data_IF_066553144600
#
_entry.id   IF_066553144600
#
_cell.length_a   1.000
_cell.length_b   1.000
_cell.length_c   1.000
_cell.angle_alpha   90.00
_cell.angle_beta   90.00
_cell.angle_gamma   90.00
#
_symmetry.space_group_name_H-M   'P 1'
#
loop_
_entity.id
_entity.type
_entity.pdbx_description
1 polymer ?
#
# COMPACT_ATOMS: atom_id res chain seq x y z
N UNK A 1 -2.34 -13.83 -45.68
CA UNK A 1 -3.65 -12.89 -45.04
C UNK A 1 -3.57 -13.36 -43.70
N UNK A 2 -2.67 -13.71 -42.80
CA UNK A 2 -2.78 -14.62 -41.89
C UNK A 2 -3.43 -13.98 -40.67
N UNK A 3 -4.62 -14.44 -40.23
CA UNK A 3 -4.89 -14.00 -39.15
C UNK A 3 -4.59 -14.35 -37.64
N UNK A 4 -3.97 -13.68 -37.59
CA UNK A 4 -3.61 -13.67 -35.59
C UNK A 4 -5.05 -14.36 -34.78
N UNK A 5 -4.71 -15.67 -34.49
CA UNK A 5 -5.39 -15.77 -33.37
C UNK A 5 -5.67 -14.98 -32.48
N UNK A 6 -6.52 -15.09 -31.95
CA UNK A 6 -7.03 -14.60 -30.77
C UNK A 6 -6.25 -15.38 -29.38
N UNK A 7 -5.05 -14.91 -29.08
CA UNK A 7 -4.56 -15.14 -27.75
C UNK A 7 -5.33 -14.73 -26.42
N UNK A 8 -6.10 -16.42 -25.96
CA UNK A 8 -7.02 -15.89 -25.04
C UNK A 8 -6.45 -16.47 -23.94
N UNK A 9 -5.52 -15.53 -23.39
CA UNK A 9 -4.97 -15.49 -22.11
C UNK A 9 -6.01 -15.25 -21.12
N UNK A 10 -6.12 -16.20 -20.33
CA UNK A 10 -7.51 -16.28 -19.34
C UNK A 10 -7.16 -14.98 -18.12
N UNK A 11 -8.36 -14.11 -17.96
CA UNK A 11 -8.28 -12.87 -17.30
C UNK A 11 -8.05 -11.83 -17.77
N UNK A 12 -8.10 -11.82 -19.61
CA UNK A 12 -8.35 -10.54 -20.28
C UNK A 12 -9.51 -10.12 -21.20
N UNK A 13 -9.64 -8.96 -20.98
CA UNK A 13 -10.75 -8.76 -21.85
C UNK A 13 -10.18 -7.36 -23.06
N UNK A 14 -10.84 -7.15 -24.32
CA UNK A 14 -10.48 -5.63 -24.35
C UNK A 14 -11.86 -4.93 -24.09
N UNK A 15 -11.13 -3.56 -23.90
CA UNK A 15 -12.24 -2.65 -24.22
C UNK A 15 -12.92 -2.23 -25.36
N UNK A 16 -13.76 -1.52 -25.47
CA UNK A 16 -14.31 -0.81 -26.39
C UNK A 16 -13.54 -0.02 -27.86
N UNK A 17 -12.53 0.18 -27.75
CA UNK A 17 -11.44 0.52 -28.10
C UNK A 17 -9.89 -1.00 -28.22
N UNK A 18 -10.36 -1.69 -28.49
CA UNK A 18 -9.44 -2.53 -28.47
C UNK A 18 -8.47 -2.92 -27.63
N UNK A 19 -8.04 -1.84 -26.53
CA UNK A 19 -7.13 -2.45 -25.86
C UNK A 19 -6.97 -3.57 -24.82
N UNK A 20 -6.17 -4.35 -24.41
CA UNK A 20 -6.10 -5.24 -23.67
C UNK A 20 -5.93 -4.85 -22.33
N UNK A 21 -7.24 -5.71 -21.22
CA UNK A 21 -7.32 -5.16 -20.12
C UNK A 21 -7.16 -6.58 -19.20
N UNK A 22 -5.93 -6.45 -18.36
CA UNK A 22 -5.78 -7.66 -17.36
C UNK A 22 -7.27 -7.52 -16.64
N UNK A 23 -7.71 -8.39 -16.05
CA UNK A 23 -8.90 -9.35 -15.47
C UNK A 23 -8.41 -9.43 -14.15
N UNK A 24 -8.71 -9.28 -12.63
CA UNK A 24 -7.81 -9.46 -11.47
C UNK A 24 -8.81 -11.22 -11.59
N UNK A 25 -7.86 -12.10 -10.81
CA UNK A 25 -8.30 -13.37 -10.42
C UNK A 25 -9.44 -13.70 -9.67
N UNK A 26 -9.80 -12.86 -8.73
CA UNK A 26 -9.86 -12.94 -7.33
C UNK A 26 -10.49 -10.78 -7.71
N UNK A 27 -11.83 -10.92 -6.87
CA UNK A 27 -12.22 -9.31 -6.79
C UNK A 27 -13.80 -9.26 -6.04
N UNK A 28 -14.05 -8.12 -5.72
CA UNK A 28 -14.88 -7.88 -5.00
C UNK A 28 -15.42 -8.47 -3.65
N UNK A 29 -16.73 -8.68 -3.86
CA UNK A 29 -17.08 -9.66 -2.73
C UNK A 29 -16.44 -10.83 -2.44
N UNK A 30 -15.73 -11.69 -3.29
CA UNK A 30 -15.14 -12.74 -3.73
C UNK A 30 -13.47 -12.49 -2.84
N UNK A 31 -13.27 -11.55 -3.32
CA UNK A 31 -11.59 -10.87 -2.63
C UNK A 31 -11.95 -10.80 -1.04
N UNK A 32 -12.89 -10.38 -1.09
CA UNK A 32 -13.49 -10.20 0.79
C UNK A 32 -13.89 -11.19 1.67
N UNK A 33 -13.81 -11.70 1.20
CA UNK A 33 -14.14 -13.27 1.34
C UNK A 33 -13.12 -14.21 1.40
N UNK A 34 -12.48 -14.42 0.81
CA UNK A 34 -10.77 -14.71 0.89
C UNK A 34 -10.16 -14.22 1.80
N UNK A 35 -10.36 -12.83 1.53
CA UNK A 35 -9.27 -11.96 3.02
C UNK A 35 -9.95 -12.88 4.21
N UNK A 36 -11.26 -12.56 4.18
CA UNK A 36 -11.71 -13.22 5.39
C UNK A 36 -12.01 -14.57 6.23
N UNK A 37 -11.67 -15.44 5.08
CA UNK A 37 -11.78 -16.49 5.34
C UNK A 37 -10.13 -17.32 5.24
N UNK A 38 -9.21 -16.55 5.46
CA UNK A 38 -7.39 -16.48 5.48
C UNK A 38 -7.33 -16.50 7.05
N UNK A 39 -6.83 -17.53 7.73
CA UNK A 39 -6.14 -17.69 8.83
C UNK A 39 -4.72 -17.92 9.21
N UNK A 40 -4.00 -16.95 8.86
CA UNK A 40 -2.55 -17.48 8.83
C UNK A 40 -2.26 -17.37 10.36
N UNK A 41 -1.51 -18.40 10.72
CA UNK A 41 -0.75 -18.80 11.91
C UNK A 41 0.69 -17.88 12.19
N UNK A 42 0.51 -18.02 13.24
CA UNK A 42 1.98 -17.65 13.76
C UNK A 42 3.16 -17.87 12.48
N UNK A 43 4.22 -17.22 12.29
CA UNK A 43 5.11 -17.12 11.57
C UNK A 43 4.36 -17.18 9.97
N UNK A 44 2.94 -17.15 9.39
CA UNK A 44 2.63 -16.99 8.08
C UNK A 44 1.39 -15.04 7.41
N UNK A 45 2.02 -15.20 6.47
CA UNK A 45 1.30 -13.87 6.08
C UNK A 45 0.52 -14.26 4.15
N UNK A 46 -0.68 -13.53 4.68
CA UNK A 46 -1.44 -13.84 3.16
C UNK A 46 -1.23 -12.50 2.80
N UNK A 47 -0.71 -12.24 1.33
CA UNK A 47 -0.71 -11.19 0.71
C UNK A 47 -1.49 -11.06 -0.65
N UNK A 48 -2.04 -9.97 -1.01
CA UNK A 48 -3.00 -9.83 -2.28
C UNK A 48 -2.33 -8.50 -3.07
N UNK A 49 -2.23 -8.33 -3.91
CA UNK A 49 -1.21 -7.45 -4.67
C UNK A 49 -2.54 -6.91 -5.36
N UNK A 50 -2.74 -5.66 -5.04
CA UNK A 50 -4.10 -4.68 -5.52
C UNK A 50 -4.03 -4.46 -6.62
N UNK A 51 -3.11 -3.36 -7.13
CA UNK A 51 -2.55 -2.99 -7.92
C UNK A 51 -1.52 -2.33 -8.19
N UNK A 52 -0.38 -1.78 -8.89
CA UNK A 52 0.63 -0.72 -8.75
C UNK A 52 1.58 -0.72 -7.50
N UNK A 53 2.05 -0.29 -6.66
CA UNK A 53 2.36 -0.69 -5.35
C UNK A 53 1.34 -1.16 -4.47
N UNK A 54 0.11 -1.19 -4.41
CA UNK A 54 -0.94 -1.48 -3.24
C UNK A 54 -0.57 -2.77 -3.18
N UNK A 55 -1.08 -2.99 -1.65
CA UNK A 55 -0.53 -4.25 -0.90
C UNK A 55 -1.64 -4.71 -0.11
N UNK A 56 -2.77 -5.31 0.05
CA UNK A 56 -2.97 -5.85 1.01
C UNK A 56 -3.05 -6.60 1.82
N UNK A 57 -2.65 -7.08 3.31
CA UNK A 57 -1.51 -8.16 4.09
C UNK A 57 -2.66 -8.64 4.93
N UNK A 58 -2.21 -9.67 5.62
CA UNK A 58 -3.12 -10.25 6.61
C UNK A 58 -2.22 -11.11 7.51
N UNK A 59 -1.63 -11.26 8.58
CA UNK A 59 -0.88 -12.16 9.24
C UNK A 59 -1.78 -12.49 10.43
N UNK A 60 -0.82 -13.48 11.35
CA UNK A 60 -1.88 -13.47 12.82
C UNK A 60 -2.52 -12.72 13.50
N UNK A 61 -2.03 -11.61 13.07
CA UNK A 61 -2.40 -10.70 14.51
C UNK A 61 -2.85 -9.12 13.74
N UNK A 62 -2.62 -8.67 12.39
CA UNK A 62 -3.33 -7.34 11.50
C UNK A 62 -3.69 -7.97 10.48
N UNK A 63 -4.82 -6.91 9.93
CA UNK A 63 -4.67 -7.21 8.28
C UNK A 63 -4.79 -5.54 8.17
N UNK A 64 -3.66 -5.22 7.10
CA UNK A 64 -3.37 -3.69 6.69
C UNK A 64 -2.97 -4.02 5.20
N UNK A 65 -3.28 -2.10 4.90
CA UNK A 65 -2.87 -2.21 3.72
C UNK A 65 -1.86 -1.34 3.41
N UNK A 66 -1.07 -1.39 2.26
CA UNK A 66 -0.22 -0.37 1.82
C UNK A 66 -0.08 0.41 0.60
N UNK A 67 0.22 1.38 0.74
CA UNK A 67 -0.09 2.22 -0.78
C UNK A 67 -1.34 1.99 -1.24
N UNK A 68 -2.25 1.79 -0.90
CA UNK A 68 -3.99 1.68 -1.09
C UNK A 68 -3.93 2.68 -2.52
N UNK A 69 -3.89 2.55 -3.60
CA UNK A 69 -4.10 3.44 -4.78
C UNK A 69 -5.30 2.88 -5.57
N UNK A 70 -6.60 3.76 -5.81
CA UNK A 70 -7.40 3.12 -6.58
C UNK A 70 -7.97 4.61 -7.25
N UNK A 71 -8.25 4.63 -8.28
CA UNK A 71 -8.72 6.19 -9.26
C UNK A 71 -9.51 5.86 -10.21
N UNK A 72 -9.89 6.67 -11.02
CA UNK A 72 -10.89 6.49 -12.08
C UNK A 72 -10.32 6.81 -12.74
N UNK A 73 -9.42 6.36 -13.77
CA UNK A 73 -8.40 6.36 -14.27
C UNK A 73 -8.90 6.53 -16.18
N UNK A 74 -10.70 6.66 -15.75
CA UNK A 74 -10.81 7.08 -17.12
C UNK A 74 -11.89 8.37 -17.07
N UNK A 75 -11.79 9.22 -15.75
CA UNK A 75 -12.50 10.45 -15.76
C UNK A 75 -11.69 11.58 -16.00
N UNK A 76 -10.66 11.51 -16.90
CA UNK A 76 -9.20 12.11 -17.26
C UNK A 76 -7.89 12.06 -18.33
N UNK A 77 -7.59 13.26 -18.90
CA UNK A 77 -6.20 12.72 -19.29
C UNK A 77 -5.24 12.70 -18.40
N UNK A 78 -5.05 11.06 -17.84
CA UNK A 78 -3.68 10.42 -16.91
C UNK A 78 -2.85 10.22 -17.86
N UNK A 79 -1.43 10.51 -17.48
CA UNK A 79 -0.06 9.97 -17.69
C UNK A 79 -0.21 8.55 -17.56
N UNK A 80 -0.75 7.73 -16.48
CA UNK A 80 -0.59 6.40 -16.69
C UNK A 80 -1.94 5.81 -16.83
N UNK A 81 -1.91 4.53 -18.04
CA UNK A 81 -3.13 3.88 -18.24
C UNK A 81 -2.49 2.65 -17.75
N UNK A 82 -3.85 2.28 -16.69
CA UNK A 82 -3.36 1.07 -15.94
C UNK A 82 -4.28 0.29 -16.95
N UNK A 83 -3.46 -1.07 -17.25
CA UNK A 83 -3.64 -2.13 -18.50
C UNK A 83 -4.44 -3.45 -17.35
N UNK A 84 -4.64 -2.66 -15.83
CA UNK A 84 -5.76 -3.92 -15.08
C UNK A 84 -6.79 -3.46 -15.06
N UNK A 85 -7.94 -4.21 -14.28
CA UNK A 85 -9.06 -3.49 -13.63
C UNK A 85 -8.74 -3.69 -12.23
N UNK A 86 -8.80 -2.77 -11.52
CA UNK A 86 -8.62 -2.58 -9.65
C UNK A 86 -9.89 -4.01 -9.13
N UNK A 87 -9.29 -4.68 -8.84
CA UNK A 87 -9.76 -6.00 -7.73
C UNK A 87 -10.78 -5.61 -6.71
N UNK A 88 -10.34 -4.50 -5.94
CA UNK A 88 -11.38 -4.00 -5.22
C UNK A 88 -11.97 -2.12 -5.21
N UNK A 89 -12.76 -2.40 -5.11
CA UNK A 89 -13.58 -0.71 -4.39
C UNK A 89 -12.77 0.20 -2.87
N UNK A 90 -12.13 0.87 -2.76
CA UNK A 90 -11.87 1.42 -1.20
C UNK A 90 -12.88 1.23 -0.24
N UNK A 91 -14.06 1.98 -0.66
CA UNK A 91 -15.14 1.65 0.14
C UNK A 91 -15.39 -0.04 0.64
N UNK A 92 -15.18 -0.84 -0.17
CA UNK A 92 -15.25 -2.34 -0.04
C UNK A 92 -14.20 -3.27 0.71
N UNK A 93 -13.18 -2.05 1.41
CA UNK A 93 -11.84 -3.42 1.65
C UNK A 93 -12.34 -3.96 2.71
N UNK A 94 -11.64 -5.38 3.25
CA UNK A 94 -11.96 -5.77 4.42
C UNK A 94 -11.39 -5.27 5.68
N UNK A 95 -12.41 -5.19 7.26
CA UNK A 95 -11.60 -4.52 7.85
C UNK A 95 -10.26 -4.26 8.18
N UNK A 96 -9.70 -3.36 8.50
CA UNK A 96 -8.32 -2.75 8.33
C UNK A 96 -7.88 -2.30 9.61
N UNK A 97 -6.75 -3.01 10.30
CA UNK A 97 -6.14 -2.55 11.36
C UNK A 97 -5.44 -1.30 10.81
N UNK A 98 -4.38 -1.12 9.79
CA UNK A 98 -3.50 -0.35 9.18
C UNK A 98 -3.32 0.12 7.91
N UNK A 99 -3.77 1.50 7.69
CA UNK A 99 -3.48 1.84 6.24
C UNK A 99 -1.82 2.58 6.61
N UNK A 100 -0.97 2.07 5.47
CA UNK A 100 0.17 2.51 5.66
C UNK A 100 0.72 3.24 4.30
N UNK A 101 0.99 4.99 4.01
CA UNK A 101 1.59 5.28 2.93
C UNK A 101 3.16 5.43 3.17
N UNK A 102 4.01 4.95 2.16
CA UNK A 102 5.40 5.45 1.97
C UNK A 102 5.78 6.95 1.49
N UNK A 103 4.56 7.44 0.52
CA UNK A 103 5.28 8.80 0.34
C UNK A 103 4.15 9.38 -0.31
N UNK A 104 4.31 10.88 -0.35
CA UNK A 104 3.26 11.64 -1.18
C UNK A 104 2.32 11.64 -2.18
N UNK A 105 3.24 11.18 -3.08
CA UNK A 105 2.42 10.57 -4.49
C UNK A 105 1.63 10.15 -4.89
N UNK A 106 0.32 10.68 -5.67
CA UNK A 106 -0.93 10.22 -5.85
C UNK A 106 -1.01 8.39 -5.84
N UNK A 107 -0.17 7.92 -6.30
CA UNK A 107 0.01 6.33 -6.92
C UNK A 107 0.01 5.64 -5.62
N UNK A 108 0.31 6.29 -4.19
CA UNK A 108 1.05 5.87 -3.12
C UNK A 108 -0.07 5.78 -1.66
N UNK A 109 -0.18 7.83 -1.92
CA UNK A 109 -1.20 8.63 -1.16
C UNK A 109 -2.42 8.71 -1.55
N UNK A 110 -3.17 7.81 -2.14
CA UNK A 110 -4.12 8.25 -2.84
C UNK A 110 -5.10 9.32 -2.51
N UNK A 111 -5.60 10.61 -3.08
CA UNK A 111 -6.48 11.54 -2.67
C UNK A 111 -8.05 10.84 -2.37
N UNK A 112 -8.02 10.05 -3.88
CA UNK A 112 -9.50 9.16 -4.22
C UNK A 112 -9.52 8.22 -2.86
N UNK A 113 -8.57 7.44 -2.29
CA UNK A 113 -8.79 6.08 -1.87
C UNK A 113 -8.22 6.44 -0.22
N UNK A 114 -7.81 7.07 0.50
CA UNK A 114 -7.68 7.66 1.62
C UNK A 114 -9.18 8.33 2.30
N UNK A 115 -10.01 8.77 1.69
CA UNK A 115 -10.70 9.75 2.08
C UNK A 115 -12.21 8.87 2.38
N UNK A 116 -12.11 7.15 1.07
CA UNK A 116 -13.10 6.60 1.31
C UNK A 116 -12.74 5.35 2.72
N UNK A 117 -11.67 4.97 2.73
CA UNK A 117 -11.02 4.15 3.50
C UNK A 117 -11.28 4.65 4.77
N UNK A 118 -11.08 5.78 5.00
CA UNK A 118 -11.67 6.65 6.40
C UNK A 118 -13.17 6.48 7.01
N UNK A 119 -13.74 6.72 5.71
CA UNK A 119 -15.46 7.10 5.46
C UNK A 119 -16.09 5.62 6.39
N UNK A 120 -15.43 4.78 5.56
CA UNK A 120 -16.03 3.17 5.74
C UNK A 120 -15.32 2.63 6.95
N UNK A 121 -14.03 2.77 7.55
CA UNK A 121 -13.70 2.15 8.48
C UNK A 121 -13.18 3.32 9.45
N UNK A 122 -14.10 3.08 10.82
CA UNK A 122 -13.83 4.60 11.48
C UNK A 122 -12.43 3.92 12.56
N UNK A 123 -12.41 2.59 12.41
CA UNK A 123 -11.43 2.19 13.78
C UNK A 123 -9.87 2.22 13.33
N UNK A 124 -9.92 2.23 11.56
CA UNK A 124 -8.41 2.11 11.08
C UNK A 124 -7.21 3.24 11.31
N UNK A 125 -6.29 2.76 11.40
CA UNK A 125 -5.12 3.72 11.85
C UNK A 125 -4.76 4.15 10.64
N UNK A 126 -3.65 5.38 10.13
CA UNK A 126 -3.56 6.15 8.79
C UNK A 126 -1.93 6.00 9.39
N UNK A 127 -0.70 5.44 9.10
CA UNK A 127 0.74 5.53 9.34
C UNK A 127 0.98 6.43 7.88
N UNK A 128 1.53 8.01 7.94
CA UNK A 128 1.95 8.75 7.26
C UNK A 128 2.98 8.68 7.49
N UNK A 129 3.70 9.48 6.25
CA UNK A 129 4.68 10.21 6.85
C UNK A 129 4.66 11.47 6.97
N UNK A 130 5.36 12.12 7.90
CA UNK A 130 5.35 13.05 8.78
C UNK A 130 5.16 14.09 7.89
N UNK A 131 5.47 14.77 7.20
CA UNK A 131 5.69 15.54 5.79
C UNK A 131 3.99 15.40 5.06
N UNK A 132 3.41 14.25 5.14
CA UNK A 132 2.30 14.66 4.57
C UNK A 132 0.52 14.69 5.63
N UNK A 133 1.22 14.58 6.96
CA UNK A 133 0.05 14.50 8.07
C UNK A 133 -0.78 15.65 7.61
N UNK A 134 -0.80 17.24 7.48
CA UNK A 134 -1.62 18.22 7.00
C UNK A 134 -2.53 18.36 5.76
N UNK A 135 -1.73 17.30 4.39
CA UNK A 135 -2.63 16.55 3.14
C UNK A 135 -3.44 15.69 3.49
N UNK A 136 -3.32 14.70 4.52
CA UNK A 136 -4.48 13.41 4.78
C UNK A 136 -5.14 14.43 6.13
N UNK A 137 -5.07 15.32 6.67
CA UNK A 137 -6.15 15.49 7.54
C UNK A 137 -6.68 16.25 6.31
N UNK A 138 -6.54 17.41 5.82
CA UNK A 138 -7.22 17.92 4.14
C UNK A 138 -8.31 17.07 3.82
N UNK A 139 -7.91 15.89 3.43
CA UNK A 139 -8.50 14.91 2.78
C UNK A 139 -9.33 14.12 3.59
N UNK A 140 -10.04 14.93 5.00
CA UNK A 140 -10.67 14.45 6.29
C UNK A 140 -10.87 13.46 6.90
N UNK A 141 -8.88 12.97 7.05
CA UNK A 141 -8.92 11.84 7.99
C UNK A 141 -8.98 12.49 9.15
N UNK A 142 -9.64 12.16 10.38
CA UNK A 142 -9.65 12.64 11.82
C UNK A 142 -7.84 12.32 12.43
N UNK A 143 -7.35 13.50 13.25
CA UNK A 143 -5.64 13.55 13.12
C UNK A 143 -5.81 12.48 14.68
N UNK A 144 -6.45 12.26 15.23
CA UNK A 144 -6.55 11.15 16.09
C UNK A 144 -6.13 9.49 15.69
N UNK A 145 -6.18 9.27 14.04
CA UNK A 145 -6.33 8.50 13.31
C UNK A 145 -4.45 8.18 13.03
N UNK A 146 -3.80 9.67 12.66
CA UNK A 146 -3.15 9.58 12.26
C UNK A 146 -1.85 9.20 12.95
N UNK A 147 -0.66 8.53 12.49
CA UNK A 147 0.17 7.84 12.87
C UNK A 147 1.71 8.67 11.80
N UNK A 148 1.95 9.13 12.63
CA UNK A 148 2.93 10.39 11.84
C UNK A 148 4.35 9.59 11.85
N UNK A 149 5.06 9.32 10.76
CA UNK A 149 6.05 8.31 10.24
C UNK A 149 7.12 9.22 10.36
N UNK A 150 8.40 9.72 10.45
CA UNK A 150 9.39 10.22 10.12
C UNK A 150 10.60 9.75 9.58
N UNK A 151 10.58 8.46 9.16
CA UNK A 151 11.30 8.10 7.95
C UNK A 151 12.41 7.31 8.97
N UNK A 152 12.76 7.39 10.25
CA UNK A 152 13.40 6.10 11.18
C UNK A 152 12.92 6.42 12.61
N UNK A 153 13.49 4.98 13.30
CA UNK A 153 13.16 4.61 14.72
C UNK A 153 12.01 3.80 13.95
N UNK A 154 11.37 2.64 15.64
CA UNK A 154 10.25 2.25 16.27
C UNK A 154 9.32 2.87 15.81
N UNK A 155 7.92 2.36 15.24
CA UNK A 155 6.80 2.78 16.26
C UNK A 155 5.74 1.35 16.22
N UNK A 156 5.31 1.49 17.58
CA UNK A 156 4.71 0.03 18.11
C UNK A 156 2.88 1.12 17.77
N UNK A 157 2.71 -0.27 17.50
CA UNK A 157 0.63 0.11 16.93
C UNK A 157 0.20 -1.25 17.81
N UNK A 158 1.15 -1.73 18.54
CA UNK A 158 0.44 -3.00 18.94
C UNK A 158 0.20 -4.56 18.18
N UNK A 159 -0.46 -4.62 17.49
CA UNK A 159 -0.39 -5.60 16.54
C UNK A 159 0.36 -5.92 15.29
N UNK A 160 1.11 -4.30 15.33
CA UNK A 160 1.97 -3.71 14.04
C UNK A 160 3.40 -3.55 15.19
N UNK A 161 4.45 -3.76 14.66
CA UNK A 161 5.87 -3.00 14.73
C UNK A 161 5.91 -2.32 13.87
N UNK A 162 6.29 -1.09 13.01
CA UNK A 162 7.34 -0.93 12.55
C UNK A 162 8.43 -0.18 12.39
N UNK A 163 9.75 -0.46 11.68
CA UNK A 163 10.47 0.68 11.82
C UNK A 163 11.17 1.40 10.59
N UNK A 164 10.93 2.32 10.58
CA UNK A 164 10.55 3.80 9.04
C UNK A 164 11.95 3.67 8.95
N UNK A 165 12.63 3.42 7.63
CA UNK A 165 13.81 3.34 7.06
C UNK A 165 13.62 4.47 6.11
N UNK A 166 14.60 5.58 5.50
CA UNK A 166 14.16 6.84 4.65
C UNK A 166 14.48 5.43 3.26
N UNK A 167 13.70 6.14 2.31
CA UNK A 167 13.87 5.44 0.71
C UNK A 167 14.13 6.79 0.14
N UNK A 168 14.91 6.81 -0.89
CA UNK A 168 15.26 6.90 -2.13
C UNK A 168 14.46 7.65 -2.89
N UNK A 169 14.24 8.20 -3.83
CA UNK A 169 13.44 8.33 -4.70
C UNK A 169 14.17 9.46 -6.02
N UNK A 170 15.16 8.60 -6.31
CA UNK A 170 15.93 9.01 -7.19
C UNK A 170 17.12 9.69 -5.94
N UNK A 171 17.35 10.33 -4.86
CA UNK A 171 17.95 10.77 -4.00
C UNK A 171 17.64 10.58 -2.79
N UNK A 172 18.25 10.46 -1.56
CA UNK A 172 17.71 10.74 -0.19
C UNK A 172 17.44 12.19 0.33
N UNK A 173 15.87 12.37 0.41
CA UNK A 173 15.43 14.09 0.50
C UNK A 173 14.84 14.04 2.16
N UNK A 174 15.71 14.57 2.68
CA UNK A 174 15.32 15.13 4.11
C UNK A 174 14.74 16.38 4.96
N UNK A 175 14.09 16.83 5.48
CA UNK A 175 14.01 17.98 6.09
C UNK A 175 14.50 18.83 6.87
N UNK A 176 14.70 20.49 7.53
CA UNK A 176 15.58 21.02 8.25
C UNK A 176 15.32 19.93 9.56
N UNK A 177 14.69 18.75 9.92
CA UNK A 177 14.24 18.40 11.20
C UNK A 177 15.23 17.28 11.02
N UNK A 178 15.12 16.72 10.20
CA UNK A 178 15.86 14.67 9.38
C UNK A 178 14.51 14.22 9.03
N UNK A 179 13.30 14.70 8.96
CA UNK A 179 12.39 13.84 8.91
C UNK A 179 12.77 13.46 7.07
N UNK A 180 12.44 12.02 6.96
CA UNK A 180 12.53 11.92 5.00
C UNK A 180 11.09 12.27 4.84
N UNK A 181 10.96 12.45 3.40
CA UNK A 181 10.08 12.51 2.71
C UNK A 181 9.43 11.04 2.00
N UNK A 182 10.05 10.08 1.85
CA UNK A 182 10.06 9.11 1.38
C UNK A 182 10.50 8.19 2.52
N UNK A 183 9.39 7.14 2.97
CA UNK A 183 10.04 6.27 3.51
C UNK A 183 9.52 4.74 3.36
N UNK A 184 10.46 3.92 3.43
CA UNK A 184 10.39 2.54 3.64
C UNK A 184 10.02 1.81 4.94
N UNK A 185 9.10 0.92 5.01
CA UNK A 185 9.03 0.11 5.89
C UNK A 185 9.37 -1.16 6.15
N UNK A 186 10.38 -1.44 7.42
CA UNK A 186 10.41 -2.88 8.06
C UNK A 186 9.18 -3.22 8.73
N UNK A 187 8.50 -4.05 8.67
CA UNK A 187 7.32 -4.62 8.86
C UNK A 187 7.01 -5.75 9.81
N UNK A 188 7.06 -5.50 11.17
CA UNK A 188 6.71 -7.13 11.95
C UNK A 188 5.78 -7.36 12.62
N UNK A 189 5.12 -8.89 12.37
CA UNK A 189 3.54 -9.13 12.87
C UNK A 189 3.74 -10.21 12.56
N UNK A 190 2.64 -10.62 13.90
CA UNK A 190 2.47 -12.15 13.86
C UNK A 190 4.20 -12.84 13.31
N UNK A 191 4.90 -12.79 13.83
CA UNK A 191 6.14 -13.27 13.74
C UNK A 191 6.83 -13.36 12.41
N UNK A 192 6.17 -12.68 11.25
CA UNK A 192 6.99 -12.66 9.91
C UNK A 192 7.30 -10.50 9.71
N UNK A 193 8.02 -10.87 9.01
CA UNK A 193 9.32 -9.30 8.76
C UNK A 193 8.92 -9.42 6.87
N UNK A 194 8.51 -8.19 6.87
CA UNK A 194 8.31 -7.46 5.36
C UNK A 194 9.03 -5.96 5.72
N UNK A 195 9.84 -6.27 4.35
CA UNK A 195 10.14 -4.98 3.88
C UNK A 195 9.38 -4.67 2.98
N UNK A 196 8.24 -3.02 3.01
CA UNK A 196 8.15 -2.21 1.95
C UNK A 196 9.22 -0.74 1.52
N UNK A 197 9.57 -1.10 0.35
CA UNK A 197 10.49 -0.02 0.15
C UNK A 197 9.93 1.42 -0.67
N UNK A 198 8.44 1.39 -0.70
CA UNK A 198 7.98 2.35 -1.87
C UNK A 198 8.12 2.34 -2.86
N UNK A 199 8.51 3.83 -3.87
CA UNK A 199 9.30 3.86 -4.82
C UNK A 199 10.70 3.80 -4.59
N UNK A 200 11.47 3.81 -3.71
CA UNK A 200 12.62 3.78 -3.13
C UNK A 200 13.56 3.06 -4.20
N UNK A 201 14.66 3.66 -3.98
CA UNK A 201 15.77 2.91 -5.09
C UNK A 201 16.81 2.82 -3.76
N UNK A 202 18.01 1.81 -4.35
CA UNK A 202 19.20 1.44 -3.41
C UNK A 202 20.00 2.56 -3.39
N UNK A 203 20.41 2.87 -2.18
CA UNK A 203 21.58 3.49 -2.19
C UNK A 203 22.49 3.15 -1.21
N UNK A 204 23.81 3.75 -0.96
CA UNK A 204 24.78 3.24 0.07
C UNK A 204 24.39 3.36 1.50
N UNK A 205 24.35 2.03 1.70
CA UNK A 205 24.03 1.65 3.09
C UNK A 205 22.16 1.37 3.74
N UNK A 206 21.61 1.44 2.77
CA UNK A 206 20.32 1.06 2.12
C UNK A 206 20.22 -0.13 3.05
N UNK A 207 20.91 -1.50 2.40
CA UNK A 207 20.70 -3.12 3.36
C UNK A 207 20.97 -3.17 4.69
N UNK A 208 22.07 -1.94 4.92
CA UNK A 208 22.34 -2.17 6.21
C UNK A 208 21.32 -1.74 7.54
N UNK A 209 20.73 -0.11 6.46
CA UNK A 209 19.84 0.34 7.23
C UNK A 209 18.71 -0.56 7.68
N UNK A 210 18.20 -1.43 6.72
CA UNK A 210 17.28 -2.43 6.69
C UNK A 210 17.33 -3.55 7.58
N UNK A 211 18.74 -4.19 7.81
CA UNK A 211 18.90 -5.25 8.78
C UNK A 211 19.18 -4.43 10.01
N UNK A 212 19.71 -3.44 10.20
CA UNK A 212 19.54 -3.03 11.43
C UNK A 212 17.80 -2.77 12.31
N UNK A 213 17.45 -2.23 10.98
CA UNK A 213 15.67 -2.10 11.39
C UNK A 213 15.60 -3.26 11.75
N UNK A 214 15.17 -4.58 10.98
CA UNK A 214 15.19 -5.92 11.25
C UNK A 214 15.19 -6.15 12.84
N UNK A 215 17.23 -6.35 12.72
CA UNK A 215 17.09 -6.64 14.36
C UNK A 215 16.69 -6.00 15.84
N UNK A 216 15.85 -5.05 15.61
CA UNK A 216 15.51 -3.85 16.41
C UNK A 216 14.26 -4.06 16.70
N UNK A 217 13.45 -5.05 15.64
CA UNK A 217 12.22 -5.51 15.45
C UNK A 217 11.97 -6.53 16.59
N UNK A 218 13.14 -7.79 15.78
CA UNK A 218 13.53 -8.95 16.64
C UNK A 218 13.67 -8.90 17.79
#
# INVERSE_FOLDING_TARGET
MTTLEDDQTPGSSRNNQGTLRIQPVCRDEQLVAQVAAAEPVYGEAYLWWLTQASWLLKTSEATFVIDPWWRDVFAGDHWAKLLGEYPLHPSNFPSLDHVLCSHWHDDHLCPETIPRIAAAQAQTDFVIPSRSVDVVEGLGVESSRIIPAHGHGPLDLGNLRLWCVPAAHEELDFDQTGASWYVGYVIESGGVSIYHMGDGQPWPGWHTAIGKANQRLA
#
